data_IF_729046340076
#
_entry.id   IF_729046340076
#
_cell.length_a   1.000
_cell.length_b   1.000
_cell.length_c   1.000
_cell.angle_alpha   90.00
_cell.angle_beta   90.00
_cell.angle_gamma   90.00
#
_symmetry.space_group_name_H-M   'P 1'
#
loop_
_entity.id
_entity.type
_entity.pdbx_description
1 polymer ?
#
# COMPACT_ATOMS: atom_id res chain seq x y z
N UNK A 1 -4.21 1.19 3.92
CA UNK A 1 -4.25 0.21 4.64
C UNK A 1 -2.36 -0.70 4.67
N UNK A 2 -2.13 -0.73 5.17
CA UNK A 2 -0.42 -0.68 5.47
C UNK A 2 -0.86 -2.41 6.42
N UNK A 3 -0.32 -3.35 5.07
CA UNK A 3 -0.70 -4.69 4.99
C UNK A 3 0.75 -5.19 5.05
N UNK A 4 1.34 -5.63 6.59
CA UNK A 4 2.73 -5.75 6.72
C UNK A 4 3.13 -6.76 6.54
N UNK A 5 2.41 -8.02 7.04
CA UNK A 5 2.79 -9.10 6.02
C UNK A 5 1.79 -9.81 5.09
N UNK A 6 2.77 -9.50 4.00
CA UNK A 6 1.81 -10.72 2.77
C UNK A 6 2.78 -11.63 2.75
N UNK A 7 2.66 -13.02 2.72
CA UNK A 7 2.82 -14.25 2.94
C UNK A 7 4.12 -14.21 2.49
N UNK A 8 5.31 -15.02 3.29
CA UNK A 8 6.22 -15.58 2.93
C UNK A 8 6.65 -15.41 1.07
N UNK A 9 7.59 -14.46 1.07
CA UNK A 9 8.28 -14.34 0.43
C UNK A 9 10.12 -13.20 0.58
N UNK A 10 11.00 -13.68 0.87
CA UNK A 10 11.84 -12.49 1.06
C UNK A 10 11.90 -11.84 -0.50
N UNK A 11 11.35 -10.77 -0.18
CA UNK A 11 10.72 -9.71 -1.39
C UNK A 11 12.64 -9.26 -1.22
N UNK A 12 13.42 -9.63 -2.04
CA UNK A 12 14.93 -9.43 -2.72
C UNK A 12 14.03 -8.22 -3.54
N UNK A 13 14.57 -6.78 -3.46
CA UNK A 13 13.95 -5.50 -4.45
C UNK A 13 14.51 -5.93 -5.76
N UNK A 14 15.51 -6.68 -5.77
CA UNK A 14 16.21 -7.20 -7.32
C UNK A 14 15.11 -7.98 -7.91
N UNK A 15 13.94 -8.73 -7.40
CA UNK A 15 13.42 -9.79 -7.80
C UNK A 15 12.14 -9.23 -7.71
N UNK A 16 11.43 -8.20 -7.71
CA UNK A 16 10.32 -7.07 -8.09
C UNK A 16 10.14 -6.73 -8.90
N UNK A 17 11.44 -6.90 -9.75
CA UNK A 17 11.92 -6.42 -11.02
C UNK A 17 11.47 -8.00 -11.82
N UNK A 18 11.23 -8.59 -12.10
CA UNK A 18 10.85 -9.77 -13.22
C UNK A 18 9.39 -10.92 -13.09
N UNK A 19 8.29 -10.12 -12.17
CA UNK A 19 7.04 -11.21 -12.35
C UNK A 19 5.97 -10.41 -12.71
N UNK A 20 6.26 -9.03 -13.23
CA UNK A 20 5.12 -8.21 -13.90
C UNK A 20 4.72 -8.95 -15.66
N UNK A 21 5.83 -9.59 -16.06
CA UNK A 21 5.26 -10.12 -17.29
C UNK A 21 4.66 -11.14 -17.55
N UNK A 22 3.72 -11.11 -17.66
CA UNK A 22 2.93 -12.46 -18.82
C UNK A 22 1.32 -12.57 -17.83
N UNK A 23 -0.28 -11.51 -18.08
CA UNK A 23 -1.36 -11.82 -18.29
C UNK A 23 -1.51 -10.87 -19.83
N UNK A 24 -1.53 -11.35 -20.67
CA UNK A 24 -2.34 -11.27 -21.77
C UNK A 24 -3.71 -11.31 -21.58
N UNK A 25 -4.61 -10.33 -21.72
CA UNK A 25 -6.23 -10.53 -21.50
C UNK A 25 -6.79 -9.79 -22.93
N UNK A 26 -6.61 -10.91 -24.02
CA UNK A 26 -8.08 -10.61 -24.93
C UNK A 26 -8.97 -10.08 -24.35
N UNK A 27 -9.25 -9.08 -24.94
CA UNK A 27 -10.71 -8.73 -24.28
C UNK A 27 -11.82 -8.19 -25.34
N UNK A 28 -12.67 -9.16 -25.84
CA UNK A 28 -13.84 -8.42 -27.31
C UNK A 28 -14.41 -7.66 -27.20
N UNK A 29 -14.14 -6.82 -27.88
CA UNK A 29 -15.31 -5.54 -28.37
C UNK A 29 -16.01 -6.17 -28.68
N UNK A 30 -17.56 -5.35 -27.09
CA UNK A 30 -18.56 -5.45 -27.77
C UNK A 30 -19.40 -4.35 -27.61
N UNK A 31 -19.95 -3.82 -29.26
CA UNK A 31 -19.96 -2.65 -29.64
C UNK A 31 -21.75 -3.04 -29.40
N UNK A 32 -22.76 -2.23 -28.49
CA UNK A 32 -24.06 -2.04 -28.04
C UNK A 32 -24.82 -0.68 -28.08
N UNK A 33 -25.20 -0.57 -29.23
CA UNK A 33 -25.38 1.05 -29.77
C UNK A 33 -26.95 0.79 -29.18
N UNK A 34 -27.41 1.54 -28.01
CA UNK A 34 -28.66 1.69 -27.43
C UNK A 34 -29.31 2.95 -27.14
N UNK A 35 -29.76 3.58 -28.44
CA UNK A 35 -30.82 4.84 -28.25
C UNK A 35 -31.75 4.94 -27.33
N UNK A 36 -31.79 5.43 -26.26
CA UNK A 36 -32.95 5.96 -25.47
C UNK A 36 -33.47 6.91 -25.23
N UNK A 37 -34.47 7.43 -25.91
CA UNK A 37 -34.95 8.92 -25.55
C UNK A 37 -35.62 9.13 -24.46
N UNK A 38 -35.32 10.51 -23.58
CA UNK A 38 -35.25 11.49 -22.79
C UNK A 38 -37.00 11.12 -22.04
N UNK A 39 -36.34 10.81 -20.39
CA UNK A 39 -37.25 11.16 -19.33
C UNK A 39 -36.62 12.07 -18.60
N UNK A 40 -37.21 13.42 -18.53
CA UNK A 40 -36.83 14.38 -17.42
C UNK A 40 -38.14 13.78 -16.32
N UNK A 41 -37.15 13.50 -14.74
CA UNK A 41 -37.86 13.96 -13.69
C UNK A 41 -36.96 14.07 -13.06
N UNK A 42 -36.85 14.77 -12.17
CA UNK A 42 -36.11 15.66 -11.11
C UNK A 42 -36.03 14.52 -9.75
N UNK A 43 -34.64 14.28 -9.60
CA UNK A 43 -35.09 13.25 -8.10
C UNK A 43 -33.44 14.37 -8.12
N UNK A 44 -33.00 14.57 -7.06
CA UNK A 44 -31.71 15.05 -6.41
C UNK A 44 -31.23 14.02 -6.32
N UNK A 45 -30.23 13.23 -7.42
CA UNK A 45 -29.18 12.62 -7.50
C UNK A 45 -28.36 12.96 -6.59
N UNK A 46 -28.01 11.71 -5.12
CA UNK A 46 -26.89 11.91 -4.46
C UNK A 46 -25.72 12.21 -5.41
N UNK A 47 -25.14 13.07 -5.68
CA UNK A 47 -23.84 12.97 -6.46
C UNK A 47 -22.76 12.65 -5.38
N UNK A 48 -22.94 11.14 -5.24
CA UNK A 48 -21.55 10.63 -4.94
C UNK A 48 -20.11 11.24 -5.28
N UNK A 49 -20.28 12.74 -5.00
CA UNK A 49 -18.79 12.96 -5.28
C UNK A 49 -17.66 11.77 -4.30
N UNK A 50 -17.81 10.83 -5.61
CA UNK A 50 -16.21 10.23 -5.88
C UNK A 50 -14.84 11.15 -5.30
N UNK A 51 -14.67 11.55 -4.51
CA UNK A 51 -14.11 12.57 -3.77
C UNK A 51 -12.80 12.22 -4.67
N UNK A 52 -11.92 13.10 -5.65
CA UNK A 52 -11.72 12.64 -7.02
C UNK A 52 -10.16 12.68 -6.05
N UNK A 53 -9.50 11.40 -5.97
CA UNK A 53 -7.94 11.18 -5.36
C UNK A 53 -7.70 11.91 -6.37
N UNK A 54 -6.92 12.73 -5.47
CA UNK A 54 -6.33 14.28 -5.62
C UNK A 54 -4.77 13.35 -6.23
N UNK A 55 -4.52 13.90 -7.62
CA UNK A 55 -3.62 13.37 -8.71
C UNK A 55 -2.20 13.22 -7.45
N UNK A 56 -1.55 12.17 -7.15
CA UNK A 56 -0.47 12.22 -6.59
C UNK A 56 0.61 13.30 -7.29
N UNK A 57 1.44 13.66 -6.80
CA UNK A 57 2.35 15.30 -7.19
C UNK A 57 3.80 14.18 -6.79
N UNK A 58 5.04 14.72 -7.36
CA UNK A 58 5.90 14.68 -8.08
C UNK A 58 6.92 14.25 -5.91
N UNK A 59 6.12 15.40 -5.37
CA UNK A 59 6.64 15.63 -4.27
C UNK A 59 5.99 14.69 -3.45
N UNK A 60 5.01 14.25 -3.61
CA UNK A 60 4.52 13.08 -3.05
C UNK A 60 4.97 11.67 -2.94
N UNK A 61 5.47 11.54 -4.41
CA UNK A 61 6.05 10.50 -4.87
C UNK A 61 7.39 10.00 -4.63
N UNK A 62 8.41 11.39 -4.32
CA UNK A 62 8.85 11.53 -3.38
C UNK A 62 9.35 11.41 -2.11
N UNK A 63 8.25 12.04 -1.41
CA UNK A 63 7.99 11.49 -0.07
C UNK A 63 7.58 10.11 0.76
N UNK A 64 6.93 9.65 -0.82
CA UNK A 64 6.11 8.35 -0.19
C UNK A 64 7.40 7.02 -0.72
N UNK A 65 8.37 7.11 -1.76
CA UNK A 65 9.39 6.38 -1.96
C UNK A 65 10.30 6.49 -0.59
N UNK A 66 10.68 7.16 -0.64
CA UNK A 66 11.75 7.54 0.88
C UNK A 66 10.99 7.16 2.43
N UNK A 67 9.72 7.51 2.34
CA UNK A 67 8.78 6.48 3.86
C UNK A 67 9.29 5.01 3.33
N UNK A 68 8.78 4.25 2.43
CA UNK A 68 8.66 3.11 1.96
C UNK A 68 10.25 2.62 1.94
N UNK A 69 11.20 2.95 1.75
CA UNK A 69 12.65 2.56 1.74
C UNK A 69 12.82 3.19 3.44
N UNK A 70 12.45 3.51 3.75
CA UNK A 70 12.98 4.08 5.77
C UNK A 70 12.05 2.98 6.70
N UNK A 71 11.16 3.01 5.80
CA UNK A 71 9.66 1.76 6.80
C UNK A 71 10.19 0.14 6.63
N UNK A 72 11.74 -0.16 5.48
CA UNK A 72 11.93 -1.63 5.22
C UNK A 72 12.42 -2.14 6.34
N UNK A 73 13.60 -1.60 6.74
CA UNK A 73 14.55 -1.53 7.79
C UNK A 73 13.74 -1.86 9.33
N UNK A 74 12.82 -1.03 9.76
CA UNK A 74 12.01 -1.59 10.75
C UNK A 74 11.06 -2.45 11.16
N UNK A 75 10.58 -2.82 8.93
CA UNK A 75 9.60 -4.03 9.19
C UNK A 75 10.62 -4.94 9.24
N UNK A 76 11.62 -5.34 8.86
CA UNK A 76 12.13 -6.90 8.49
C UNK A 76 12.96 -6.80 9.87
N UNK A 77 13.52 -5.96 10.81
CA UNK A 77 13.75 -6.61 12.28
C UNK A 77 12.18 -6.90 13.34
N UNK A 78 10.79 -6.18 13.00
CA UNK A 78 9.87 -5.97 13.74
C UNK A 78 9.29 -8.25 13.51
N UNK A 79 9.70 -8.30 11.91
CA UNK A 79 9.31 -9.69 11.02
C UNK A 79 10.45 -10.48 12.17
N UNK A 80 11.71 -10.38 12.44
CA UNK A 80 12.70 -11.19 12.55
C UNK A 80 12.13 -11.80 13.67
N UNK A 81 11.99 -10.79 14.87
CA UNK A 81 11.99 -10.46 16.02
C UNK A 81 10.93 -11.30 16.38
N UNK A 82 9.33 -11.11 16.01
CA UNK A 82 8.35 -11.98 16.01
C UNK A 82 8.64 -13.51 15.81
N UNK A 83 9.32 -13.99 14.22
CA UNK A 83 9.75 -14.86 14.06
C UNK A 83 10.40 -15.62 15.00
N UNK A 84 11.28 -15.08 15.68
CA UNK A 84 12.31 -16.06 16.95
C UNK A 84 11.51 -16.01 18.45
N UNK A 85 10.27 -15.35 18.51
CA UNK A 85 9.26 -15.16 19.67
C UNK A 85 8.31 -16.11 19.94
N UNK A 86 7.61 -16.25 18.37
CA UNK A 86 6.45 -17.74 18.12
C UNK A 86 7.15 -18.77 18.11
N UNK A 87 8.44 -19.11 17.43
CA UNK A 87 9.05 -20.21 17.35
C UNK A 87 8.50 -20.86 15.57
N UNK A 88 7.72 -20.23 15.26
CA UNK A 88 6.99 -20.31 13.50
C UNK A 88 7.84 -19.36 12.57
N UNK A 89 7.50 -20.19 11.34
CA UNK A 89 7.58 -19.68 10.12
C UNK A 89 6.81 -18.75 9.93
N UNK A 90 5.15 -18.89 10.25
CA UNK A 90 4.35 -18.34 9.92
C UNK A 90 3.94 -17.26 10.88
N UNK A 91 4.43 -15.82 10.74
CA UNK A 91 4.37 -14.66 11.28
C UNK A 91 3.16 -14.19 10.89
N UNK A 92 1.91 -13.66 12.28
CA UNK A 92 0.66 -13.51 11.78
C UNK A 92 0.12 -12.15 11.59
N UNK A 93 -0.08 -11.99 10.55
CA UNK A 93 -0.76 -10.81 9.81
C UNK A 93 -1.33 -9.60 10.37
N UNK A 94 0.07 -8.44 10.64
CA UNK A 94 -0.12 -7.09 11.46
C UNK A 94 -0.49 -6.30 10.44
N UNK A 95 -1.89 -5.78 10.29
CA UNK A 95 -2.32 -4.14 9.86
C UNK A 95 -2.65 -3.45 11.17
N UNK A 96 -1.53 -2.35 11.22
CA UNK A 96 -1.33 -1.17 12.23
C UNK A 96 -2.84 -0.19 12.25
N UNK A 97 -3.30 -0.57 11.34
CA UNK A 97 -4.71 0.63 10.90
C UNK A 97 -5.92 -0.35 11.86
N UNK A 98 -5.51 -1.51 12.55
CA UNK A 98 -6.87 -2.74 12.24
C UNK A 98 -6.65 -2.52 13.75
N UNK A 99 -6.95 -2.37 14.86
CA UNK A 99 -6.59 -2.77 16.35
C UNK A 99 -7.44 -4.22 16.82
N UNK A 100 -7.76 -4.96 15.84
CA UNK A 100 -8.26 -6.62 15.94
C UNK A 100 -7.05 -6.94 15.66
N UNK A 101 -5.99 -7.01 14.99
CA UNK A 101 -5.06 -7.56 14.31
C UNK A 101 -4.04 -7.66 14.97
N UNK A 102 -3.71 -6.65 15.86
CA UNK A 102 -2.87 -6.25 17.35
C UNK A 102 -3.23 -7.24 18.47
N UNK A 103 -4.75 -6.92 18.60
CA UNK A 103 -5.29 -7.20 20.26
C UNK A 103 -5.59 -8.69 20.21
N UNK A 104 -5.15 -9.30 19.26
CA UNK A 104 -5.46 -11.21 19.06
C UNK A 104 -3.87 -11.35 19.28
N UNK A 105 -3.02 -10.73 18.83
CA UNK A 105 -1.55 -11.38 18.76
C UNK A 105 -1.28 -11.72 20.66
N UNK A 106 -0.06 -12.30 20.87
CA UNK A 106 0.41 -12.97 22.31
C UNK A 106 0.95 -11.71 22.66
N UNK A 107 0.68 -11.57 24.09
CA UNK A 107 1.40 -10.24 24.45
C UNK A 107 2.61 -10.20 23.95
N UNK A 108 3.54 -10.57 24.07
CA UNK A 108 5.33 -10.69 24.30
C UNK A 108 5.34 -10.45 22.57
N UNK A 109 4.75 -10.75 21.62
CA UNK A 109 4.21 -10.32 19.87
C UNK A 109 3.88 -9.05 19.46
N UNK A 110 2.76 -8.58 20.54
CA UNK A 110 1.59 -7.55 20.86
C UNK A 110 2.70 -6.63 20.87
N UNK A 111 3.73 -6.78 21.99
CA UNK A 111 4.58 -5.09 21.96
C UNK A 111 5.21 -5.10 21.03
N UNK A 112 6.26 -6.01 20.06
CA UNK A 112 6.88 -5.27 19.17
C UNK A 112 6.12 -4.83 18.20
N UNK A 113 4.90 -5.21 17.90
CA UNK A 113 3.95 -5.22 16.61
C UNK A 113 3.90 -3.56 17.06
N UNK A 114 3.01 -3.13 18.22
CA UNK A 114 2.68 -1.83 18.80
C UNK A 114 3.61 -0.93 18.65
N UNK A 115 5.15 -1.26 18.81
CA UNK A 115 6.26 -0.51 18.65
C UNK A 115 6.91 -0.32 17.21
N UNK A 116 6.79 -1.16 16.67
CA UNK A 116 6.75 -1.18 14.94
C UNK A 116 5.60 -0.01 14.36
N UNK A 117 4.46 -0.24 14.76
CA UNK A 117 3.09 0.51 14.12
C UNK A 117 3.81 2.07 14.79
N UNK A 118 3.78 2.21 16.01
CA UNK A 118 4.45 3.89 16.51
C UNK A 118 5.59 4.09 15.80
N UNK A 119 6.67 3.82 15.20
CA UNK A 119 8.04 3.54 14.97
C UNK A 119 7.78 4.53 12.80
N UNK A 120 6.64 3.19 13.08
CA UNK A 120 6.34 3.44 11.08
C UNK A 120 4.87 4.87 10.75
N UNK A 121 4.22 5.55 12.34
CA UNK A 121 3.97 6.51 11.49
C UNK A 121 4.66 7.55 11.97
N UNK A 122 5.46 7.88 12.78
CA UNK A 122 6.49 8.90 12.87
C UNK A 122 7.42 8.92 11.80
N UNK A 123 7.76 7.94 10.87
CA UNK A 123 8.89 7.84 9.67
C UNK A 123 7.89 8.14 9.03
N UNK A 124 6.31 8.01 8.94
CA UNK A 124 5.40 8.47 7.37
C UNK A 124 5.39 9.82 7.38
N UNK A 125 5.20 10.57 8.93
CA UNK A 125 4.86 11.69 9.20
C UNK A 125 6.57 13.13 9.38
N UNK A 126 7.29 12.39 9.26
CA UNK A 126 8.34 13.10 9.84
C UNK A 126 9.64 13.04 7.65
N UNK A 127 8.85 12.18 7.08
CA UNK A 127 8.41 12.26 5.54
C UNK A 127 7.89 13.29 5.12
N UNK A 128 6.96 14.00 5.42
CA UNK A 128 5.94 14.97 5.07
C UNK A 128 4.70 14.38 4.34
N UNK A 129 4.37 13.13 4.85
CA UNK A 129 2.99 12.12 4.68
C UNK A 129 2.44 12.23 6.06
N UNK A 130 1.20 12.79 6.16
CA UNK A 130 -0.22 11.57 6.66
C UNK A 130 -0.28 10.31 6.36
N UNK A 131 -0.72 10.13 7.48
CA UNK A 131 -0.67 8.47 7.51
C UNK A 131 -1.78 7.93 6.60
N UNK A 132 -3.12 8.99 6.61
CA UNK A 132 -4.60 8.85 5.82
C UNK A 132 -3.79 8.87 3.80
N UNK A 133 -2.91 10.05 3.97
CA UNK A 133 -2.46 10.21 2.38
C UNK A 133 -1.31 9.22 2.11
N UNK A 134 -0.53 8.64 2.87
CA UNK A 134 0.35 7.46 2.27
C UNK A 134 -0.56 6.16 2.19
N UNK A 135 -1.68 6.05 3.05
CA UNK A 135 -2.39 4.83 2.83
C UNK A 135 -2.92 5.11 1.36
N UNK A 136 -3.83 6.07 1.33
CA UNK A 136 -4.21 6.49 -0.69
C UNK A 136 -3.47 6.17 -1.14
N UNK A 137 -2.23 6.97 -1.39
CA UNK A 137 -1.26 6.40 -2.07
C UNK A 137 -1.00 5.26 -2.69
N UNK A 138 -1.01 4.44 -1.37
CA UNK A 138 -0.65 2.50 -1.22
C UNK A 138 -1.76 1.92 -2.15
N UNK A 139 -3.11 2.15 -1.89
CA UNK A 139 -4.79 2.41 -2.49
C UNK A 139 -4.35 2.16 -4.12
N UNK A 140 -3.72 3.94 -4.30
CA UNK A 140 -3.84 3.59 -5.66
C UNK A 140 -2.73 3.04 -6.65
N UNK A 141 -1.76 2.93 -5.82
CA UNK A 141 -0.49 1.90 -6.82
C UNK A 141 -1.05 0.39 -7.43
N UNK A 142 -2.28 0.14 -6.36
CA UNK A 142 -2.97 -1.21 -6.83
C UNK A 142 -3.22 -1.10 -8.32
N UNK A 143 -3.12 0.03 -8.62
CA UNK A 143 -4.64 -0.13 -10.10
C UNK A 143 -3.95 0.83 -10.75
N UNK A 144 -3.06 1.32 -10.65
CA UNK A 144 -2.15 2.41 -11.42
C UNK A 144 -0.90 1.95 -11.84
N UNK A 145 -0.45 1.46 -12.94
CA UNK A 145 0.82 1.09 -13.35
C UNK A 145 1.64 2.13 -13.79
N UNK A 146 1.29 3.36 -14.02
CA UNK A 146 2.01 4.53 -14.34
C UNK A 146 2.61 5.20 -13.00
N UNK A 147 1.79 5.27 -11.96
CA UNK A 147 1.93 5.34 -10.70
C UNK A 147 3.34 4.62 -9.87
N UNK A 148 2.94 3.21 -9.96
CA UNK A 148 3.82 2.30 -9.63
C UNK A 148 5.38 2.39 -10.41
N UNK A 149 5.42 2.63 -11.36
CA UNK A 149 6.33 2.90 -12.09
C UNK A 149 7.27 4.34 -11.87
N UNK A 150 6.63 5.34 -11.45
CA UNK A 150 7.03 6.48 -10.71
C UNK A 150 7.82 5.88 -9.80
N UNK A 151 7.18 5.51 -8.54
CA UNK A 151 7.64 5.25 -7.36
C UNK A 151 8.59 3.92 -7.49
N UNK A 152 8.85 3.21 -8.24
CA UNK A 152 9.75 2.59 -8.92
C UNK A 152 11.15 3.16 -9.03
N UNK A 153 10.96 4.23 -10.03
CA UNK A 153 11.99 4.73 -10.62
C UNK A 153 12.56 5.99 -8.99
N UNK A 154 12.03 6.36 -8.73
CA UNK A 154 12.04 7.65 -7.58
C UNK A 154 13.07 6.40 -6.37
N UNK A 155 12.57 5.10 -5.98
CA UNK A 155 12.77 4.48 -5.06
C UNK A 155 14.55 4.36 -5.54
N UNK A 156 14.71 3.98 -7.00
CA UNK A 156 15.95 3.40 -7.46
C UNK A 156 16.79 4.67 -7.25
N UNK A 157 16.65 6.20 -8.08
CA UNK A 157 17.28 6.88 -7.37
C UNK A 157 17.60 7.58 -6.56
N UNK A 158 16.65 6.98 -5.16
CA UNK A 158 17.12 7.60 -3.90
C UNK A 158 18.60 6.50 -3.40
N UNK A 159 18.19 5.16 -3.46
CA UNK A 159 19.22 4.57 -3.50
C UNK A 159 20.83 4.50 -4.09
N UNK A 160 20.60 5.25 -5.06
CA UNK A 160 22.27 5.51 -5.49
C UNK A 160 22.77 6.97 -4.96
N UNK A 161 22.22 7.52 -4.11
CA UNK A 161 22.91 8.52 -3.34
C UNK A 161 23.68 8.22 -2.17
#
# INVERSE_FOLDING_TARGET
>A
MINFFYHGSQIHISRLLSKFLAVGILSTVGLVSGLIPGFSAGSPGLVFSTAAQAQVNETEITNYARTVLALEKGRQQAYEKIKSTIGSNEVPNIVCSQAGSINSLPRNVRDIAVNYCNQSKQIVESNGLTISRFNAITVSLQNNSTLQQQVKEEMLRLQQK
#
